data_IF_543619445490
#
_entry.id   IF_543619445490
#
_cell.length_a   1.000
_cell.length_b   1.000
_cell.length_c   1.000
_cell.angle_alpha   90.00
_cell.angle_beta   90.00
_cell.angle_gamma   90.00
#
_symmetry.space_group_name_H-M   'P 1'
#
loop_
_entity.id
_entity.type
_entity.pdbx_description
1 polymer ?
#
# COMPACT_ATOMS: atom_id res chain seq x y z
N UNK A 1 4.52 14.11 -66.73
CA UNK A 1 5.98 13.06 -66.38
C UNK A 1 6.99 13.84 -66.01
N UNK A 2 7.33 14.04 -64.80
CA UNK A 2 8.87 14.00 -64.14
C UNK A 2 8.93 15.54 -63.93
N UNK A 3 9.20 16.06 -62.72
CA UNK A 3 9.77 15.44 -61.38
C UNK A 3 9.64 16.64 -60.79
N UNK A 4 9.23 16.38 -59.44
CA UNK A 4 8.87 16.99 -58.23
C UNK A 4 10.51 17.09 -57.38
N UNK A 5 11.54 17.69 -57.85
CA UNK A 5 12.86 17.74 -56.89
C UNK A 5 13.41 19.10 -56.81
N UNK A 6 13.11 19.68 -56.13
CA UNK A 6 13.94 21.00 -55.79
C UNK A 6 13.13 22.05 -54.69
N UNK A 7 12.94 21.02 -53.67
CA UNK A 7 13.00 21.89 -51.86
C UNK A 7 13.51 20.60 -51.38
N UNK A 8 14.28 20.61 -51.26
CA UNK A 8 15.66 19.76 -50.16
C UNK A 8 16.76 20.87 -49.70
N UNK A 9 16.18 21.84 -49.45
CA UNK A 9 17.31 22.81 -48.24
C UNK A 9 16.05 23.45 -47.05
N UNK A 10 15.39 22.56 -46.45
CA UNK A 10 14.61 23.39 -45.59
C UNK A 10 13.70 22.47 -44.69
N UNK A 11 14.08 21.70 -43.74
CA UNK A 11 13.71 20.88 -42.65
C UNK A 11 14.83 20.50 -41.64
N UNK A 12 15.41 21.32 -41.39
CA UNK A 12 16.65 20.94 -40.17
C UNK A 12 15.65 21.13 -38.86
N UNK A 13 15.86 20.37 -37.87
CA UNK A 13 15.74 20.88 -36.29
C UNK A 13 14.04 20.49 -36.31
N UNK A 14 14.13 19.61 -35.08
CA UNK A 14 12.53 19.52 -34.34
C UNK A 14 11.42 18.93 -34.64
N UNK A 15 12.70 17.03 -34.53
CA UNK A 15 12.09 16.28 -34.04
C UNK A 15 13.03 16.24 -32.74
N UNK A 16 12.63 17.05 -31.86
CA UNK A 16 12.96 16.72 -29.95
C UNK A 16 12.41 15.14 -29.71
N UNK A 17 13.26 14.51 -29.84
CA UNK A 17 12.88 13.27 -29.28
C UNK A 17 12.32 13.75 -27.44
N UNK A 18 11.67 14.10 -27.63
CA UNK A 18 10.93 13.67 -26.30
C UNK A 18 11.02 12.31 -25.58
N UNK A 19 12.56 11.54 -25.25
CA UNK A 19 12.69 10.86 -24.48
C UNK A 19 12.02 11.09 -23.19
N UNK A 20 10.49 10.06 -23.07
CA UNK A 20 10.26 10.41 -21.66
C UNK A 20 11.19 9.66 -21.26
N UNK A 21 11.15 10.41 -19.73
CA UNK A 21 12.49 10.16 -18.90
C UNK A 21 11.66 9.30 -18.14
N UNK A 22 11.02 8.04 -18.45
CA UNK A 22 10.50 6.58 -17.67
C UNK A 22 12.04 6.67 -16.36
N UNK A 23 11.23 6.97 -15.01
CA UNK A 23 11.59 6.52 -13.81
C UNK A 23 12.93 5.48 -14.05
N UNK A 24 14.44 5.37 -14.57
CA UNK A 24 14.94 4.44 -14.70
C UNK A 24 15.03 3.48 -13.96
N UNK A 25 14.26 2.11 -14.45
CA UNK A 25 13.92 1.12 -14.07
C UNK A 25 15.01 0.41 -13.73
N UNK A 26 15.80 0.68 -12.63
CA UNK A 26 16.84 -0.54 -12.65
C UNK A 26 15.95 -1.90 -12.82
N UNK A 27 16.39 -2.48 -13.37
CA UNK A 27 16.30 -3.96 -13.96
C UNK A 27 15.02 -5.18 -12.59
N UNK A 28 13.82 -4.79 -12.77
CA UNK A 28 13.10 -5.74 -12.05
C UNK A 28 13.00 -6.87 -11.49
N UNK A 29 13.86 -7.37 -12.27
CA UNK A 29 14.72 -8.63 -11.47
C UNK A 29 15.60 -8.71 -10.72
N UNK A 30 16.36 -7.94 -10.24
CA UNK A 30 17.26 -7.71 -9.56
C UNK A 30 16.67 -8.39 -7.56
N UNK A 31 15.63 -8.54 -7.34
CA UNK A 31 15.01 -9.01 -6.33
C UNK A 31 13.60 -8.59 -5.73
N UNK A 32 13.39 -9.40 -4.58
CA UNK A 32 11.40 -9.16 -3.80
C UNK A 32 11.66 -7.86 -3.81
N UNK A 33 12.65 -6.43 -3.55
CA UNK A 33 12.09 -5.11 -2.95
C UNK A 33 11.79 -4.70 -4.25
N UNK A 34 12.96 -5.02 -5.56
CA UNK A 34 12.73 -4.20 -6.87
C UNK A 34 10.85 -4.69 -7.72
N UNK A 35 11.15 -6.00 -7.47
CA UNK A 35 9.58 -6.89 -7.74
C UNK A 35 8.62 -6.01 -7.31
N UNK A 36 8.70 -5.57 -6.01
CA UNK A 36 7.55 -5.07 -5.60
C UNK A 36 7.10 -3.92 -5.52
N UNK A 37 8.57 -2.80 -5.87
CA UNK A 37 8.21 -1.58 -6.02
C UNK A 37 7.74 -1.25 -7.34
N UNK A 38 8.50 -2.42 -8.74
CA UNK A 38 7.80 -2.05 -9.98
C UNK A 38 6.30 -2.99 -10.05
N UNK A 39 5.77 -3.50 -9.12
CA UNK A 39 4.11 -3.96 -9.04
C UNK A 39 3.58 -2.79 -8.47
N UNK A 40 4.36 -1.71 -7.77
CA UNK A 40 3.70 -0.65 -6.97
C UNK A 40 3.53 0.31 -7.98
N UNK A 41 4.39 0.54 -8.79
CA UNK A 41 4.46 1.85 -9.60
C UNK A 41 3.56 0.95 -10.66
N UNK A 42 2.88 0.07 -11.39
CA UNK A 42 2.07 -0.37 -12.31
C UNK A 42 0.67 -0.13 -11.65
N UNK A 43 0.36 -0.43 -10.62
CA UNK A 43 -1.10 -0.47 -9.88
C UNK A 43 -1.08 1.28 -9.74
N UNK A 44 -0.21 2.06 -9.10
CA UNK A 44 -0.24 3.45 -9.11
C UNK A 44 -1.26 4.05 -10.21
N UNK A 45 0.34 3.82 -11.63
CA UNK A 45 -0.10 4.56 -13.08
C UNK A 45 -1.56 3.68 -13.38
N UNK A 46 -1.77 2.66 -13.16
CA UNK A 46 -2.97 2.35 -13.40
C UNK A 46 -4.43 2.88 -12.87
N UNK A 47 -4.30 2.86 -11.96
CA UNK A 47 -5.25 3.49 -10.59
C UNK A 47 -5.25 5.09 -10.46
N UNK A 48 -4.49 5.55 -10.85
CA UNK A 48 -4.61 7.05 -10.95
C UNK A 48 -4.90 7.61 -12.74
N UNK A 49 -4.62 6.54 -13.52
CA UNK A 49 -5.03 7.12 -14.88
C UNK A 49 -3.83 8.35 -15.07
N UNK A 50 -2.63 8.49 -14.93
CA UNK A 50 -1.52 9.36 -14.95
C UNK A 50 -1.57 9.34 -15.95
N UNK A 51 -1.34 10.98 -16.48
CA UNK A 51 -1.35 11.62 -17.78
C UNK A 51 0.59 11.79 -17.63
N UNK A 52 1.02 11.83 -18.59
CA UNK A 52 2.67 12.04 -18.60
C UNK A 52 2.94 13.30 -17.83
N UNK A 53 2.26 14.43 -18.45
CA UNK A 53 2.67 15.73 -17.80
C UNK A 53 2.36 15.38 -15.91
N UNK A 54 1.45 14.43 -15.49
CA UNK A 54 0.95 14.46 -14.11
C UNK A 54 2.23 13.15 -13.77
N UNK A 55 2.36 12.59 -14.39
CA UNK A 55 3.38 11.17 -13.85
C UNK A 55 5.37 12.15 -13.49
N UNK A 56 5.36 13.21 -14.75
CA UNK A 56 6.72 13.83 -14.25
C UNK A 56 6.94 14.74 -13.35
N UNK A 57 5.84 15.26 -12.41
CA UNK A 57 5.51 15.87 -11.28
C UNK A 57 5.45 14.94 -10.06
N UNK A 58 4.76 13.62 -10.35
CA UNK A 58 3.92 13.30 -8.91
C UNK A 58 5.43 12.27 -8.42
N UNK A 59 6.49 11.17 -9.55
CA UNK A 59 7.08 10.50 -9.47
C UNK A 59 8.26 11.45 -8.51
N UNK A 60 9.05 12.35 -8.76
CA UNK A 60 9.73 13.19 -7.79
C UNK A 60 9.39 12.89 -5.85
N UNK A 61 8.39 13.47 -6.03
CA UNK A 61 7.48 13.62 -5.04
C UNK A 61 7.67 12.28 -3.64
N UNK A 62 6.71 11.54 -4.58
CA UNK A 62 6.63 9.80 -4.48
C UNK A 62 7.84 9.42 -3.79
N UNK A 63 8.80 8.90 -4.74
CA UNK A 63 10.41 8.55 -4.64
C UNK A 63 10.64 9.15 -3.24
N UNK A 64 10.64 10.52 -2.88
CA UNK A 64 11.13 10.91 -1.69
C UNK A 64 10.80 10.99 -0.23
N UNK A 65 9.09 10.48 -0.73
CA UNK A 65 8.32 10.11 0.31
C UNK A 65 8.82 8.93 0.67
N UNK A 66 8.68 7.79 -0.69
CA UNK A 66 9.05 6.08 0.04
C UNK A 66 10.63 5.96 0.62
N UNK A 67 11.55 7.10 -0.32
CA UNK A 67 13.20 6.68 0.48
C UNK A 67 12.83 7.32 1.85
N UNK A 68 12.38 8.10 2.52
CA UNK A 68 11.93 8.69 4.24
C UNK A 68 11.40 7.33 4.71
N UNK A 69 10.03 6.88 3.90
CA UNK A 69 9.04 6.05 4.70
C UNK A 69 10.41 4.67 4.98
N UNK A 70 10.83 4.20 3.83
CA UNK A 70 11.83 3.07 3.93
C UNK A 70 13.30 3.03 4.89
N UNK A 71 13.67 4.19 5.20
CA UNK A 71 14.54 4.82 6.31
C UNK A 71 13.85 4.63 7.90
N UNK A 72 12.44 5.35 8.01
CA UNK A 72 12.02 5.64 9.09
C UNK A 72 11.64 3.65 9.11
N UNK A 73 11.42 2.78 8.32
CA UNK A 73 10.78 1.53 8.93
C UNK A 73 12.62 1.20 9.15
N UNK A 74 12.95 1.56 8.81
CA UNK A 74 14.58 0.37 9.14
C UNK A 74 15.18 0.61 10.60
N UNK A 75 14.88 2.44 10.88
CA UNK A 75 15.33 2.77 12.06
C UNK A 75 14.45 1.61 12.87
N UNK A 76 12.97 2.10 12.57
CA UNK A 76 12.00 1.10 13.46
C UNK A 76 12.76 -0.58 14.01
N UNK A 77 13.06 -1.34 12.74
CA UNK A 77 13.37 -2.39 12.53
C UNK A 77 14.45 -2.48 13.74
N UNK A 78 15.95 -1.25 13.76
CA UNK A 78 17.33 -1.47 14.23
C UNK A 78 16.59 -1.30 15.87
N UNK A 79 15.81 -0.09 15.91
CA UNK A 79 15.55 -0.20 17.39
C UNK A 79 14.99 -1.49 18.07
N UNK A 80 14.10 -1.64 17.15
CA UNK A 80 13.11 -3.09 17.39
C UNK A 80 14.51 -4.25 18.14
N UNK A 81 14.93 -4.65 17.32
CA UNK A 81 15.79 -5.27 17.67
C UNK A 81 17.12 -5.06 18.55
N UNK A 82 17.42 -3.70 18.71
CA UNK A 82 18.20 -3.53 19.90
C UNK A 82 17.40 -3.73 21.23
N UNK A 83 15.70 -3.27 21.15
CA UNK A 83 15.25 -3.51 22.56
C UNK A 83 14.79 -5.01 22.50
N UNK A 84 15.39 -5.99 22.16
CA UNK A 84 14.43 -7.15 21.62
C UNK A 84 16.21 -8.13 22.31
N UNK A 85 17.28 -7.44 21.87
CA UNK A 85 18.50 -8.24 22.45
C UNK A 85 18.63 -7.54 24.19
N UNK A 86 18.15 -6.23 24.51
CA UNK A 86 18.15 -5.90 25.60
C UNK A 86 17.04 -6.65 26.78
N UNK A 87 16.05 -6.91 25.71
CA UNK A 87 15.11 -7.50 26.90
C UNK A 87 15.10 -8.84 27.35
N UNK A 88 16.13 -9.81 26.37
CA UNK A 88 16.22 -11.14 26.58
C UNK A 88 17.91 -11.13 26.97
N UNK A 89 18.33 -10.78 26.92
CA UNK A 89 20.02 -10.41 27.77
C UNK A 89 20.14 -10.04 28.92
N UNK A 90 21.38 -10.55 29.42
CA UNK A 90 21.80 -9.80 30.83
C UNK A 90 21.85 -8.10 30.71
N UNK A 91 20.61 -7.45 30.34
CA UNK A 91 20.88 -6.18 30.02
C UNK A 91 20.66 -5.40 31.64
N UNK A 92 21.04 -4.34 31.64
CA UNK A 92 21.06 -3.36 32.82
C UNK A 92 19.56 -3.10 32.61
N UNK A 93 18.82 -2.87 33.83
CA UNK A 93 17.25 -1.89 33.79
C UNK A 93 17.78 -0.50 32.95
N UNK A 94 18.58 0.39 33.21
CA UNK A 94 18.98 1.48 32.45
C UNK A 94 19.18 1.16 30.97
N UNK A 95 19.49 0.06 30.59
CA UNK A 95 20.16 -0.30 29.28
C UNK A 95 18.49 -0.75 28.46
N UNK A 96 18.19 -1.29 29.58
CA UNK A 96 16.49 -1.55 28.57
C UNK A 96 15.83 -0.35 28.61
N UNK A 97 15.65 0.53 29.61
CA UNK A 97 14.80 2.17 29.36
C UNK A 97 15.36 2.97 28.06
N UNK A 98 16.56 2.81 28.06
CA UNK A 98 17.07 3.69 27.09
C UNK A 98 16.97 3.07 25.11
N UNK A 99 17.01 1.50 25.04
CA UNK A 99 16.51 1.12 23.92
C UNK A 99 14.81 0.98 23.75
N UNK A 100 14.60 1.08 24.35
CA UNK A 100 12.98 1.10 24.81
C UNK A 100 12.44 2.55 24.17
N UNK A 101 13.13 3.68 24.89
CA UNK A 101 12.86 4.93 24.35
C UNK A 101 13.34 5.43 23.17
N UNK A 102 14.44 5.11 22.18
CA UNK A 102 14.95 4.81 20.98
C UNK A 102 13.63 4.06 20.23
N UNK A 103 13.13 2.80 20.52
CA UNK A 103 12.25 2.56 20.16
C UNK A 103 10.86 2.92 19.22
N UNK A 104 10.25 3.82 20.60
CA UNK A 104 9.10 4.94 20.84
C UNK A 104 9.88 5.67 20.22
N UNK A 105 10.68 6.75 20.05
CA UNK A 105 10.99 7.63 19.40
C UNK A 105 10.95 7.27 17.46
N UNK A 106 11.62 6.09 17.15
CA UNK A 106 11.52 5.78 15.89
C UNK A 106 9.87 5.55 15.26
N UNK A 107 8.92 4.89 16.16
CA UNK A 107 7.69 4.89 15.64
C UNK A 107 7.04 5.90 15.60
N UNK A 108 7.34 7.09 16.44
CA UNK A 108 7.26 8.50 16.48
C UNK A 108 7.58 8.90 15.19
N UNK A 109 9.27 8.99 14.95
CA UNK A 109 9.17 9.65 13.50
C UNK A 109 8.65 8.79 12.09
N UNK A 110 8.32 7.58 12.40
CA UNK A 110 7.58 6.84 11.55
C UNK A 110 6.25 7.28 11.38
N UNK A 111 5.56 7.82 12.30
CA UNK A 111 4.27 8.32 12.06
C UNK A 111 4.34 9.80 11.68
N UNK A 112 5.04 10.60 11.57
CA UNK A 112 5.41 12.04 11.46
C UNK A 112 5.54 11.96 10.06
N UNK A 113 6.86 10.76 9.27
CA UNK A 113 6.97 10.79 7.66
C UNK A 113 5.63 10.22 6.90
N UNK A 114 4.54 9.45 7.90
CA UNK A 114 3.52 8.87 7.01
C UNK A 114 2.35 10.17 7.31
N UNK A 115 2.32 10.85 7.95
CA UNK A 115 1.49 11.79 8.32
C UNK A 115 1.50 13.23 7.16
N UNK A 116 2.83 13.66 7.18
CA UNK A 116 3.41 14.62 6.02
C UNK A 116 3.76 14.01 4.94
N UNK A 117 2.80 12.87 4.27
CA UNK A 117 2.83 12.36 2.87
C UNK A 117 1.72 12.75 2.32
N UNK A 118 0.80 13.12 2.67
CA UNK A 118 -0.61 13.43 2.15
C UNK A 118 -0.21 15.40 2.06
N UNK A 119 0.54 16.12 2.85
CA UNK A 119 0.84 17.34 2.56
C UNK A 119 1.62 17.38 1.44
N UNK A 120 2.83 16.63 1.39
CA UNK A 120 3.80 16.17 0.42
C UNK A 120 2.90 16.20 -1.15
N UNK A 121 2.25 15.13 -1.52
CA UNK A 121 1.76 14.68 -1.73
C UNK A 121 0.84 16.02 -2.54
N UNK A 122 -0.03 16.66 -1.75
CA UNK A 122 -0.85 17.57 -1.99
C UNK A 122 -0.74 18.83 -2.70
N UNK A 123 0.87 18.99 -2.92
CA UNK A 123 1.68 19.89 -3.49
C UNK A 123 1.33 19.66 -4.96
N UNK A 124 1.03 18.62 -5.56
CA UNK A 124 1.28 17.76 -6.88
C UNK A 124 -0.01 17.54 -7.65
N UNK A 125 -0.63 17.11 -6.48
CA UNK A 125 -2.40 16.53 -6.74
C UNK A 125 -3.51 17.08 -6.10
N UNK A 126 -3.96 17.21 -6.99
CA UNK A 126 -5.87 17.76 -6.58
C UNK A 126 -6.19 16.61 -5.49
N UNK A 127 -7.31 17.41 -4.20
CA UNK A 127 -7.67 16.48 -3.15
C UNK A 127 -8.46 15.04 -3.80
N UNK A 128 -8.79 14.80 -4.86
CA UNK A 128 -9.29 13.98 -5.54
C UNK A 128 -8.48 12.96 -6.40
N UNK A 129 -7.11 13.33 -6.78
CA UNK A 129 -6.03 12.75 -7.16
C UNK A 129 -5.81 11.79 -5.70
N UNK A 130 -5.42 12.90 -5.07
CA UNK A 130 -4.91 12.66 -3.62
C UNK A 130 -5.78 11.38 -2.63
N UNK A 131 -6.75 11.44 -3.16
CA UNK A 131 -8.17 9.92 -2.69
C UNK A 131 -7.79 9.07 -3.32
N UNK A 132 -8.08 9.36 -4.37
CA UNK A 132 -7.51 8.05 -5.44
C UNK A 132 -6.13 7.35 -4.82
N UNK A 133 -4.86 8.02 -5.09
CA UNK A 133 -3.91 8.02 -4.81
C UNK A 133 -3.84 6.83 -3.24
N UNK A 134 -4.31 7.45 -2.22
CA UNK A 134 -3.96 6.79 -0.81
C UNK A 134 -5.58 5.00 -0.89
N UNK A 135 -6.32 5.52 -2.17
CA UNK A 135 -6.88 3.84 -2.30
C UNK A 135 -6.38 3.63 -2.59
N UNK A 136 -5.54 3.47 -3.74
CA UNK A 136 -4.69 3.03 -4.82
C UNK A 136 -3.67 2.24 -3.85
N UNK A 137 -2.73 2.85 -2.85
CA UNK A 137 -2.19 2.03 -2.05
C UNK A 137 -2.36 1.03 -1.22
N UNK A 138 -3.85 1.40 -0.71
CA UNK A 138 -4.07 0.56 0.00
C UNK A 138 -4.83 -0.84 -0.55
N UNK A 139 -5.22 -1.05 -1.10
CA UNK A 139 -5.23 -1.79 -2.50
C UNK A 139 -4.26 -2.81 -2.83
N UNK A 140 -3.20 -1.95 -3.49
CA UNK A 140 -1.97 -2.52 -3.14
C UNK A 140 -1.33 -3.33 -2.08
N UNK A 141 -1.57 -2.54 -0.92
CA UNK A 141 -0.83 -3.05 0.48
C UNK A 141 -1.51 -4.26 1.07
N UNK A 142 -2.98 -4.27 0.50
CA UNK A 142 -3.49 -5.40 0.98
C UNK A 142 -3.72 -6.67 -0.03
N UNK A 143 -3.04 -6.80 -1.23
CA UNK A 143 -3.12 -7.16 -1.95
C UNK A 143 -1.97 -8.02 -2.06
N UNK A 144 -0.44 -7.89 -1.89
CA UNK A 144 0.81 -8.07 -1.27
C UNK A 144 0.48 -8.77 0.02
N UNK A 145 -0.54 -8.27 1.25
CA UNK A 145 -0.34 -8.71 2.19
C UNK A 145 -1.21 -10.16 2.20
N UNK A 146 -2.39 -10.27 0.96
CA UNK A 146 -2.71 -11.50 0.78
C UNK A 146 -2.23 -12.59 0.03
N UNK A 147 -0.82 -12.30 -0.62
CA UNK A 147 0.05 -13.02 -1.31
C UNK A 147 0.74 -13.68 -0.23
N UNK A 148 1.33 -13.28 0.97
CA UNK A 148 1.97 -13.29 1.78
C UNK A 148 1.80 -14.60 2.84
N UNK A 149 0.14 -14.53 2.30
CA UNK A 149 -0.54 -15.48 3.31
C UNK A 149 -0.09 -17.10 2.65
N UNK A 150 0.61 -18.10 3.22
CA UNK A 150 0.51 -19.23 2.61
C UNK A 150 -0.77 -19.68 2.60
N UNK A 151 -0.95 -20.30 1.61
CA UNK A 151 -2.05 -20.67 1.37
C UNK A 151 -3.39 -21.65 2.42
N UNK A 152 -4.25 -21.19 2.91
CA UNK A 152 -5.14 -22.62 3.07
C UNK A 152 -5.58 -23.13 1.05
N UNK A 153 -5.03 -24.45 1.25
CA UNK A 153 -5.68 -24.99 -0.44
C UNK A 153 -6.95 -24.51 -0.52
N UNK A 154 -7.36 -23.73 -1.26
CA UNK A 154 -8.80 -23.53 -2.39
C UNK A 154 -9.12 -24.84 -2.69
N UNK A 155 -9.53 -25.60 -2.05
CA UNK A 155 -10.17 -27.21 -2.11
C UNK A 155 -11.07 -27.90 -0.93
N UNK A 156 -12.21 -27.04 -1.28
CA UNK A 156 -13.79 -27.80 -1.39
C UNK A 156 -14.55 -27.06 -1.87
N UNK A 157 -14.60 -27.09 -3.41
CA UNK A 157 -16.28 -27.49 -3.87
C UNK A 157 -17.31 -27.58 -2.27
N UNK A 158 -17.91 -26.96 -2.20
CA UNK A 158 -18.97 -27.81 -1.77
C UNK A 158 -20.69 -27.64 -2.25
N UNK A 159 -19.95 -28.79 -2.82
CA UNK A 159 -21.03 -29.40 -3.96
C UNK A 159 -22.77 -29.40 -3.32
N UNK A 160 -23.35 -29.43 -3.96
CA UNK A 160 -24.57 -29.78 -2.93
C UNK A 160 -25.03 -30.68 -2.60
N UNK A 161 -24.75 -31.64 -2.07
CA UNK A 161 -25.19 -32.46 -1.54
C UNK A 161 -24.05 -33.72 -0.64
N UNK A 162 -24.47 -32.94 1.05
CA UNK A 162 -24.25 -33.67 2.20
C UNK A 162 -24.27 -33.23 3.47
N UNK A 163 -25.56 -33.23 4.72
CA UNK A 163 -26.12 -34.58 4.28
C UNK A 163 -27.31 -34.48 5.47
N UNK A 164 -28.33 -35.17 5.79
CA UNK A 164 -29.37 -34.93 6.30
C UNK A 164 -29.26 -34.82 7.82
N UNK A 165 -30.07 -34.21 8.73
CA UNK A 165 -29.81 -34.18 9.97
C UNK A 165 -30.04 -35.31 10.71
N UNK A 166 -29.23 -36.01 11.49
CA UNK A 166 -30.03 -37.01 13.03
C UNK A 166 -30.05 -36.57 13.54
N UNK A 167 -31.60 -35.50 13.72
CA UNK A 167 -31.71 -35.12 15.45
C UNK A 167 -33.41 -34.55 15.46
N UNK A 168 -34.01 -35.48 15.29
CA UNK A 168 -35.53 -35.42 15.49
C UNK A 168 -35.77 -36.29 17.00
N UNK A 169 -35.58 -35.19 17.60
CA UNK A 169 -36.21 -34.71 19.13
C UNK A 169 -37.18 -34.00 18.89
N UNK A 170 -38.06 -33.93 18.88
CA UNK A 170 -39.39 -33.27 19.80
C UNK A 170 -39.18 -33.09 21.12
N UNK A 171 -38.58 -31.84 21.41
CA UNK A 171 -38.93 -31.31 22.88
C UNK A 171 -40.08 -30.49 23.29
N UNK A 172 -40.69 -30.66 24.27
CA UNK A 172 -41.92 -30.08 25.14
C UNK A 172 -41.99 -28.61 24.58
N UNK A 173 -43.23 -28.69 24.03
CA UNK A 173 -43.90 -26.69 24.01
C UNK A 173 -43.98 -26.51 25.61
N UNK A 174 -43.61 -25.73 25.99
CA UNK A 174 -43.11 -24.99 26.74
C UNK A 174 -43.41 -23.42 27.09
N UNK A 175 -44.55 -22.80 27.24
CA UNK A 175 -44.72 -21.54 27.75
C UNK A 175 -44.72 -20.19 27.03
N UNK A 176 -46.03 -19.96 26.24
CA UNK A 176 -45.94 -18.68 25.61
C UNK A 176 -46.94 -17.64 26.79
N UNK A 177 -44.97 -16.86 26.85
CA UNK A 177 -45.18 -15.45 27.99
C UNK A 177 -44.99 -14.44 27.62
N UNK A 178 -46.05 -13.60 28.09
CA UNK A 178 -46.39 -12.31 27.40
C UNK A 178 -45.62 -11.11 27.01
N UNK A 179 -45.99 -10.65 26.09
CA UNK A 179 -45.52 -9.24 24.80
C UNK A 179 -45.81 -8.35 26.61
N UNK A 180 -44.65 -7.50 26.53
CA UNK A 180 -44.34 -6.10 27.19
C UNK A 180 -43.54 -5.12 26.69
N UNK A 181 -43.93 -3.61 26.58
CA UNK A 181 -44.09 -2.82 25.83
C UNK A 181 -42.93 -2.00 25.78
N UNK A 182 -42.72 -1.48 24.59
CA UNK A 182 -42.26 0.16 24.15
C UNK A 182 -41.00 0.46 24.74
N UNK A 183 -40.13 0.38 23.52
CA UNK A 183 -39.11 1.68 23.59
C UNK A 183 -39.37 2.57 23.28
N UNK A 184 -38.80 4.01 24.52
CA UNK A 184 -39.14 5.08 24.54
C UNK A 184 -38.37 5.69 23.46
N UNK A 185 -38.44 6.68 22.74
CA UNK A 185 -37.85 7.65 21.51
C UNK A 185 -36.83 8.50 22.86
N UNK A 186 -35.70 8.19 21.93
CA UNK A 186 -34.82 9.18 22.37
C UNK A 186 -34.81 10.93 21.61
N UNK A 187 -34.83 12.27 22.55
CA UNK A 187 -35.06 13.43 21.76
C UNK A 187 -33.34 13.68 21.57
#
# INVERSE_FOLDING_TARGET
MKKFIAIAAGLLVSASMMTYAQPKHKNCDDGWRDRLRCERVAALTEAMDMSPELAEKFWPVYNEIQKQKMEAQHNVMESYRALEEAVNGDSSRSAVKKALAAYLEALGTKREVNASSAEKLGTVLTDEELAKYFVAEEKFRRAQIHKLRPGKPDGEDRGPGADRRPGDRRGPEAGRGPEGPGLPEAK
#
